data_IF_887774468545
#
_entry.id   IF_887774468545
#
_cell.length_a   1.000
_cell.length_b   1.000
_cell.length_c   1.000
_cell.angle_alpha   90.00
_cell.angle_beta   90.00
_cell.angle_gamma   90.00
#
_symmetry.space_group_name_H-M   'P 1'
#
loop_
_entity.id
_entity.type
_entity.pdbx_description
1 polymer ?
#
# COMPACT_ATOMS: atom_id res chain seq x y z
N UNK A 1 2.37 16.87 -9.93
CA UNK A 1 2.50 16.40 -8.22
C UNK A 1 3.87 16.79 -7.73
N UNK A 2 4.41 16.92 -6.74
CA UNK A 2 5.69 17.26 -6.36
C UNK A 2 6.30 16.18 -5.36
N UNK A 3 7.54 16.03 -5.31
CA UNK A 3 8.30 14.71 -4.82
C UNK A 3 8.98 15.31 -3.66
N UNK A 4 9.56 15.30 -2.41
CA UNK A 4 10.31 15.77 -1.50
C UNK A 4 11.05 14.53 -0.66
N UNK A 5 12.50 14.59 0.02
CA UNK A 5 13.31 13.92 0.21
C UNK A 5 12.08 13.34 1.62
N UNK A 6 12.17 11.74 2.22
CA UNK A 6 11.49 11.70 2.74
C UNK A 6 12.76 11.65 4.22
N UNK A 7 12.79 13.11 4.90
CA UNK A 7 13.95 13.53 5.84
C UNK A 7 15.56 13.43 5.46
N UNK A 8 16.42 12.32 5.89
CA UNK A 8 18.00 12.32 5.36
C UNK A 8 17.96 10.52 4.79
N UNK A 9 16.74 10.27 4.85
CA UNK A 9 17.09 8.84 3.89
C UNK A 9 17.68 8.57 3.10
N UNK A 10 17.35 9.60 2.18
CA UNK A 10 17.42 9.48 0.83
C UNK A 10 16.54 9.06 -0.23
N UNK A 11 15.32 8.57 0.58
CA UNK A 11 13.85 8.36 -0.64
C UNK A 11 13.28 9.48 -0.69
N UNK A 12 12.88 9.33 -2.25
CA UNK A 12 12.41 10.57 -2.63
C UNK A 12 10.35 10.14 -2.46
N UNK A 13 9.58 11.21 -1.94
CA UNK A 13 8.26 10.62 -2.16
C UNK A 13 7.24 11.22 -2.40
N UNK A 14 6.29 11.24 -3.44
CA UNK A 14 4.85 12.24 -3.60
C UNK A 14 4.90 12.85 -2.18
N UNK A 15 4.17 13.87 -2.60
CA UNK A 15 3.19 14.55 -1.58
C UNK A 15 2.65 14.55 -1.10
N UNK A 16 1.69 13.83 -2.21
CA UNK A 16 0.07 12.85 -1.73
C UNK A 16 0.53 11.64 -1.50
N UNK A 17 0.22 11.02 -0.94
CA UNK A 17 0.14 9.47 -1.18
C UNK A 17 -0.99 8.65 -0.81
N UNK A 18 -1.38 7.34 -1.57
CA UNK A 18 -2.31 6.37 -1.63
C UNK A 18 -2.55 5.48 -0.40
N UNK A 19 -3.70 5.75 0.51
CA UNK A 19 -3.91 5.09 1.30
C UNK A 19 -4.57 3.67 0.88
N UNK A 20 -3.93 2.92 1.32
CA UNK A 20 -4.31 1.41 1.11
C UNK A 20 -5.41 0.76 1.70
N UNK A 21 -5.93 1.51 2.25
CA UNK A 21 -6.80 1.20 3.76
C UNK A 21 -8.07 0.90 3.22
N UNK A 22 -8.45 -0.92 2.79
CA UNK A 22 -9.80 -0.84 1.96
C UNK A 22 -10.36 -2.15 2.75
N UNK A 23 -11.90 -1.58 3.08
CA UNK A 23 -12.60 -2.64 4.02
C UNK A 23 -13.81 -2.95 3.56
N UNK A 24 -13.19 -3.50 2.66
CA UNK A 24 -14.11 -4.84 1.91
C UNK A 24 -12.89 -5.71 0.87
N UNK A 25 -13.75 -7.02 0.82
CA UNK A 25 -12.77 -8.07 0.00
C UNK A 25 -13.32 -8.35 -0.96
N UNK A 26 -14.85 -8.25 -1.48
CA UNK A 26 -15.43 -8.67 -2.97
C UNK A 26 -14.50 -8.42 -3.82
N UNK A 27 -14.87 -9.00 -4.95
CA UNK A 27 -14.76 -8.99 -6.55
C UNK A 27 -14.44 -8.08 -6.87
N UNK A 28 -15.92 -6.85 -6.80
CA UNK A 28 -15.94 -6.15 -7.07
C UNK A 28 -15.07 -4.87 -6.87
N UNK A 29 -15.15 -4.93 -5.54
CA UNK A 29 -14.12 -3.93 -5.04
C UNK A 29 -12.88 -4.08 -4.83
N UNK A 30 -12.34 -5.39 -4.85
CA UNK A 30 -11.02 -5.16 -5.35
C UNK A 30 -10.71 -4.91 -6.92
N UNK A 31 -11.47 -4.86 -8.00
CA UNK A 31 -11.51 -5.00 -9.03
C UNK A 31 -11.03 -3.19 -8.98
N UNK A 32 -12.05 -2.56 -8.27
CA UNK A 32 -12.10 -1.00 -8.12
C UNK A 32 -11.05 -0.34 -7.40
N UNK A 33 -10.47 -1.19 -6.40
CA UNK A 33 -9.46 -0.74 -5.99
C UNK A 33 -7.87 -0.99 -6.73
N UNK A 34 -8.14 -1.69 -7.66
CA UNK A 34 -6.50 -2.26 -8.72
C UNK A 34 -6.84 -0.60 -9.03
N UNK A 35 -8.08 -0.60 -9.77
CA UNK A 35 -8.06 0.16 -10.74
C UNK A 35 -7.64 1.83 -9.96
N UNK A 36 -8.10 2.44 -8.49
CA UNK A 36 -7.84 3.22 -8.51
C UNK A 36 -6.44 3.90 -8.03
N UNK A 37 -5.50 2.59 -7.38
CA UNK A 37 -3.83 2.30 -7.39
C UNK A 37 -3.73 3.26 -8.37
N UNK A 38 -3.80 2.24 -10.26
CA UNK A 38 -3.54 2.29 -11.04
C UNK A 38 -3.31 4.06 -11.65
N UNK A 39 -4.59 4.76 -11.25
CA UNK A 39 -5.15 5.94 -11.33
C UNK A 39 -3.81 6.67 -10.84
N UNK A 40 -3.47 6.35 -9.30
CA UNK A 40 -3.12 7.33 -8.22
C UNK A 40 -1.33 7.37 -9.36
N UNK A 41 -1.22 6.13 -9.78
CA UNK A 41 0.30 5.86 -10.46
C UNK A 41 0.20 6.80 -11.10
N UNK A 42 -0.50 6.80 -12.44
CA UNK A 42 -0.94 7.28 -13.48
C UNK A 42 -1.24 9.15 -13.10
N UNK A 43 -1.35 9.69 -12.05
CA UNK A 43 -1.37 11.22 -11.66
C UNK A 43 -0.06 11.47 -10.79
N UNK A 44 0.88 10.44 -11.04
CA UNK A 44 2.04 10.57 -10.29
C UNK A 44 2.06 10.42 -8.88
N UNK A 45 1.28 9.74 -8.49
CA UNK A 45 1.14 9.35 -6.97
C UNK A 45 2.33 8.18 -6.86
N UNK A 46 3.07 8.29 -6.23
CA UNK A 46 4.23 7.42 -6.46
C UNK A 46 4.27 6.77 -4.65
N UNK A 47 3.95 6.99 -3.80
CA UNK A 47 4.14 7.01 -2.32
C UNK A 47 2.77 5.83 -1.82
N UNK A 48 2.79 4.56 -1.64
CA UNK A 48 1.32 3.98 -1.63
C UNK A 48 1.77 3.28 -0.17
N UNK A 49 0.75 3.41 0.40
CA UNK A 49 0.59 2.93 2.02
C UNK A 49 -0.46 1.91 2.68
N UNK A 50 0.19 0.71 3.08
CA UNK A 50 -0.31 0.19 3.58
C UNK A 50 -0.20 -1.09 4.72
N UNK A 51 -1.25 -2.09 5.12
CA UNK A 51 -0.57 -3.02 6.26
C UNK A 51 -1.00 -4.44 6.10
N UNK A 52 -0.34 -4.97 6.73
CA UNK A 52 -0.65 -6.50 6.85
C UNK A 52 -2.46 -6.75 7.27
N UNK A 53 -2.82 -5.96 8.13
CA UNK A 53 -3.81 -6.06 8.79
C UNK A 53 -5.51 -5.33 7.60
N UNK A 54 -5.05 -4.46 6.89
CA UNK A 54 -6.12 -3.61 6.21
C UNK A 54 -6.64 -4.79 5.25
N UNK A 55 -8.09 -4.21 5.52
CA UNK A 55 -9.07 -5.44 4.73
C UNK A 55 -9.04 -6.87 5.15
N UNK A 56 -8.86 -7.13 6.16
CA UNK A 56 -8.83 -8.69 7.07
C UNK A 56 -7.65 -9.47 6.25
N UNK A 57 -6.91 -8.51 6.30
CA UNK A 57 -4.94 -9.04 5.57
C UNK A 57 -5.22 -9.11 4.15
N UNK A 58 -6.01 -8.56 3.36
CA UNK A 58 -5.95 -8.88 1.86
C UNK A 58 -5.54 -7.57 1.04
N UNK A 59 -5.50 -6.36 1.85
CA UNK A 59 -4.96 -4.94 1.05
C UNK A 59 -3.53 -5.10 0.57
N UNK A 60 -2.77 -5.67 0.87
CA UNK A 60 -1.40 -6.15 0.31
C UNK A 60 -1.72 -6.87 -0.72
N UNK A 61 -2.44 -8.01 -0.84
CA UNK A 61 -2.91 -9.32 -2.17
C UNK A 61 -3.36 -7.84 -2.87
N UNK A 62 -4.20 -7.56 -2.68
CA UNK A 62 -4.94 -6.43 -3.42
C UNK A 62 -3.79 -5.65 -4.07
N UNK A 63 -2.96 -4.74 -3.16
CA UNK A 63 -2.19 -3.93 -3.42
C UNK A 63 -1.05 -4.32 -4.53
N UNK A 64 -0.61 -5.73 -4.30
CA UNK A 64 0.00 -6.15 -5.49
C UNK A 64 -0.31 -7.42 -6.74
N UNK A 65 -1.47 -6.94 -6.62
CA UNK A 65 -2.24 -7.12 -8.29
C UNK A 65 -1.88 -6.02 -8.96
N UNK A 66 -2.39 -4.84 -7.94
CA UNK A 66 -2.29 -3.53 -8.97
C UNK A 66 -1.09 -3.09 -9.23
N UNK A 67 0.01 -3.44 -8.54
CA UNK A 67 1.84 -3.62 -8.97
C UNK A 67 2.16 -4.36 -10.27
N UNK A 68 1.10 -5.13 -10.49
CA UNK A 68 2.35 -6.57 -11.22
C UNK A 68 2.53 -5.81 -12.57
N UNK A 69 3.68 -5.61 -13.19
CA UNK A 69 3.95 -5.08 -14.40
C UNK A 69 4.54 -3.47 -14.21
N UNK A 70 4.27 -3.03 -13.00
CA UNK A 70 5.08 -1.72 -12.82
C UNK A 70 5.98 -1.97 -11.96
N UNK A 71 6.78 -1.11 -12.76
CA UNK A 71 8.50 -1.37 -12.23
C UNK A 71 8.94 -0.66 -10.97
N UNK A 72 9.45 -1.64 -9.68
CA UNK A 72 9.55 -1.66 -8.57
C UNK A 72 10.47 -0.05 -8.20
N UNK A 73 11.05 0.24 -8.52
CA UNK A 73 12.06 1.56 -8.39
C UNK A 73 10.61 2.47 -8.78
N UNK A 74 9.93 2.61 -9.22
CA UNK A 74 8.79 3.94 -9.59
C UNK A 74 8.00 4.23 -8.76
N UNK A 75 8.06 3.29 -7.35
CA UNK A 75 7.24 3.93 -6.34
C UNK A 75 7.80 3.72 -5.24
N UNK A 76 7.20 3.84 -3.94
CA UNK A 76 7.50 4.16 -2.36
C UNK A 76 6.45 3.34 -1.50
N UNK A 77 6.65 1.70 -1.09
CA UNK A 77 5.86 1.32 -0.70
C UNK A 77 6.24 1.48 0.94
N UNK A 78 5.41 1.21 1.73
CA UNK A 78 5.05 1.40 3.33
C UNK A 78 4.31 0.51 3.89
N UNK A 79 4.96 -0.14 4.16
CA UNK A 79 3.69 -1.38 4.97
C UNK A 79 3.90 -1.27 6.97
N UNK A 80 3.17 -2.34 7.54
CA UNK A 80 3.22 -2.08 8.66
C UNK A 80 2.88 -3.55 9.45
N UNK A 81 3.50 -4.07 10.70
CA UNK A 81 2.67 -4.86 11.28
C UNK A 81 2.84 -4.78 12.43
N UNK A 82 1.47 -4.84 13.12
CA UNK A 82 1.65 -4.02 14.75
C UNK A 82 0.39 -5.35 15.03
N UNK A 83 -0.79 -5.20 14.49
CA UNK A 83 -1.77 -6.33 15.16
C UNK A 83 -1.87 -7.02 14.74
N UNK A 84 -2.40 -8.31 15.74
CA UNK A 84 -2.87 -9.68 15.37
C UNK A 84 -3.44 -9.86 14.10
N UNK A 85 -3.26 -10.78 13.60
CA UNK A 85 -4.27 -10.64 12.07
C UNK A 85 -5.01 -12.17 12.54
N UNK A 86 -5.55 -12.67 13.72
CA UNK A 86 -5.76 -13.66 14.35
C UNK A 86 -5.93 -14.17 15.60
N UNK A 87 -6.62 -15.27 15.88
CA UNK A 87 -6.01 -16.07 17.60
C UNK A 87 -4.88 -16.15 17.41
N UNK A 88 -4.48 -16.40 18.50
CA UNK A 88 -2.76 -17.00 18.41
C UNK A 88 -1.28 -16.74 17.75
N UNK A 89 -2.07 -15.39 16.91
CA UNK A 89 -1.17 -14.68 16.34
C UNK A 89 -0.69 -13.85 16.84
N UNK A 90 1.02 -13.21 16.69
CA UNK A 90 1.57 -12.22 16.94
C UNK A 90 1.30 -10.94 15.88
N UNK A 91 1.00 -9.97 16.82
CA UNK A 91 0.62 -8.47 16.10
C UNK A 91 1.56 -7.92 15.44
N UNK A 92 2.59 -8.29 15.93
CA UNK A 92 3.60 -7.58 15.93
C UNK A 92 5.02 -8.48 15.86
N UNK A 93 6.61 -8.03 15.30
CA UNK A 93 7.65 -8.16 15.89
C UNK A 93 7.62 -7.92 17.01
N UNK A 94 8.13 -9.00 17.95
CA UNK A 94 8.45 -8.58 19.05
C UNK A 94 10.18 -9.03 19.24
N UNK A 95 10.01 -8.35 18.98
CA UNK A 95 10.77 -8.83 18.94
C UNK A 95 11.42 -8.65 19.71
#
# INVERSE_FOLDING_TARGET
MEYRKLGSSGMYVSEISYGNWITHGSQVEQEAAIKCVRTALDEGITTLDTADVYAGTRAETVLGKALKGVRRESYELFTKVFFPTGPGKIGRAHV
#
